data_IF_240375689248
#
_entry.id   IF_240375689248
#
_cell.length_a   1.000
_cell.length_b   1.000
_cell.length_c   1.000
_cell.angle_alpha   90.00
_cell.angle_beta   90.00
_cell.angle_gamma   90.00
#
_symmetry.space_group_name_H-M   'P 1'
#
loop_
_entity.id
_entity.type
_entity.pdbx_description
1 polymer ?
#
# COMPACT_ATOMS: atom_id res chain seq x y z
N UNK A 1 -39.33 -15.03 -37.73
CA UNK A 1 -38.12 -15.61 -36.70
C UNK A 1 -38.97 -16.72 -35.64
N UNK A 2 -40.36 -16.33 -35.35
CA UNK A 2 -40.76 -17.15 -33.70
C UNK A 2 -40.60 -18.65 -34.13
N UNK A 3 -40.14 -19.27 -35.20
CA UNK A 3 -40.50 -20.68 -35.40
C UNK A 3 -38.73 -21.25 -35.62
N UNK A 4 -38.14 -20.88 -35.60
CA UNK A 4 -36.61 -20.81 -35.40
C UNK A 4 -35.52 -20.62 -34.05
N UNK A 5 -35.88 -19.38 -33.40
CA UNK A 5 -35.37 -19.17 -31.94
C UNK A 5 -36.10 -18.35 -31.45
N UNK A 6 -37.27 -19.32 -30.58
CA UNK A 6 -38.17 -19.02 -29.61
C UNK A 6 -37.51 -17.73 -28.52
N UNK A 7 -36.58 -18.23 -28.01
CA UNK A 7 -35.66 -17.51 -27.09
C UNK A 7 -35.61 -15.51 -27.23
N UNK A 8 -35.11 -15.77 -28.96
CA UNK A 8 -35.37 -14.20 -29.38
C UNK A 8 -36.48 -13.32 -29.78
N UNK A 9 -37.94 -14.27 -29.91
CA UNK A 9 -38.32 -13.74 -30.09
C UNK A 9 -39.40 -13.32 -28.73
N UNK A 10 -39.10 -13.60 -27.66
CA UNK A 10 -39.79 -13.35 -26.59
C UNK A 10 -39.22 -12.07 -26.27
N UNK A 11 -37.72 -11.31 -26.80
CA UNK A 11 -37.68 -10.18 -26.74
C UNK A 11 -38.02 -9.15 -27.23
N UNK A 12 -38.96 -9.60 -27.94
CA UNK A 12 -39.41 -8.43 -28.60
C UNK A 12 -40.03 -7.44 -28.39
N UNK A 13 -40.39 -5.87 -28.70
CA UNK A 13 -40.72 -5.10 -28.36
C UNK A 13 -42.15 -4.89 -29.14
N UNK A 14 -43.41 -5.51 -29.02
CA UNK A 14 -44.66 -5.13 -29.46
C UNK A 14 -44.74 -3.34 -29.69
N UNK A 15 -44.86 -2.48 -28.52
CA UNK A 15 -45.35 -1.46 -28.47
C UNK A 15 -44.23 -0.72 -29.37
N UNK A 16 -43.07 -0.72 -29.33
CA UNK A 16 -41.57 0.19 -30.36
C UNK A 16 -41.86 -0.21 -31.70
N UNK A 17 -42.26 -1.71 -31.88
CA UNK A 17 -42.37 -2.21 -33.26
C UNK A 17 -43.50 -1.80 -34.36
N UNK A 18 -44.79 -1.59 -33.62
CA UNK A 18 -45.76 -1.36 -33.82
C UNK A 18 -46.51 -2.46 -34.50
N UNK A 19 -47.02 -2.40 -35.84
CA UNK A 19 -47.66 -3.39 -36.56
C UNK A 19 -46.75 -4.01 -37.07
N UNK A 20 -45.15 -4.34 -36.90
CA UNK A 20 -44.35 -5.51 -37.17
C UNK A 20 -44.76 -6.63 -36.05
N UNK A 21 -44.36 -8.08 -36.32
CA UNK A 21 -44.91 -8.95 -35.61
C UNK A 21 -42.87 -10.05 -35.77
N UNK A 22 -42.62 -10.54 -35.39
CA UNK A 22 -42.04 -11.50 -35.37
C UNK A 22 -41.60 -12.64 -36.51
N UNK A 23 -43.01 -12.81 -36.91
CA UNK A 23 -43.71 -13.77 -38.03
C UNK A 23 -43.13 -12.55 -39.50
N UNK A 24 -43.18 -11.58 -39.17
CA UNK A 24 -43.13 -10.47 -40.42
C UNK A 24 -41.72 -10.66 -41.02
N UNK A 25 -40.67 -10.53 -40.07
CA UNK A 25 -38.99 -10.68 -40.25
C UNK A 25 -38.56 -11.69 -40.37
N UNK A 26 -38.03 -12.25 -41.10
CA UNK A 26 -36.85 -13.62 -41.51
C UNK A 26 -35.74 -13.33 -40.21
N UNK A 27 -35.37 -14.39 -39.71
CA UNK A 27 -33.58 -14.20 -38.98
C UNK A 27 -32.54 -13.77 -39.35
N UNK A 28 -32.09 -14.00 -40.75
CA UNK A 28 -31.46 -13.45 -41.49
C UNK A 28 -31.30 -12.03 -41.63
N UNK A 29 -32.38 -11.06 -41.51
CA UNK A 29 -32.35 -9.93 -41.73
C UNK A 29 -31.61 -8.74 -40.97
N UNK A 30 -31.33 -7.64 -42.37
CA UNK A 30 -30.66 -6.59 -41.57
C UNK A 30 -31.01 -5.19 -40.75
N UNK A 31 -32.44 -5.50 -40.58
CA UNK A 31 -33.21 -3.93 -40.66
C UNK A 31 -33.06 -4.33 -39.12
N UNK A 32 -32.91 -3.48 -38.40
CA UNK A 32 -32.98 -2.70 -37.34
C UNK A 32 -34.59 -2.85 -36.84
N UNK A 33 -34.41 -3.34 -35.72
CA UNK A 33 -36.25 -3.48 -35.02
C UNK A 33 -35.91 -3.40 -33.36
N UNK A 34 -36.93 -3.18 -32.35
CA UNK A 34 -36.89 -2.70 -31.24
C UNK A 34 -36.65 -4.19 -30.26
N UNK A 35 -35.88 -4.31 -29.89
CA UNK A 35 -35.98 -5.12 -28.49
C UNK A 35 -36.25 -4.71 -27.28
N UNK A 36 -36.44 -5.80 -26.16
CA UNK A 36 -36.90 -5.40 -24.93
C UNK A 36 -36.40 -6.45 -24.31
N UNK A 37 -35.39 -6.51 -22.91
CA UNK A 37 -34.78 -7.51 -22.46
C UNK A 37 -35.51 -8.24 -21.41
N UNK A 38 -35.64 -9.30 -21.50
CA UNK A 38 -36.44 -9.84 -19.72
C UNK A 38 -35.76 -9.74 -18.78
N UNK A 39 -34.15 -9.63 -18.40
CA UNK A 39 -33.73 -9.67 -17.58
C UNK A 39 -33.47 -8.25 -16.95
N UNK A 40 -33.40 -7.25 -17.16
CA UNK A 40 -33.15 -6.10 -16.99
C UNK A 40 -34.07 -4.82 -17.61
N UNK A 41 -35.51 -5.12 -18.15
CA UNK A 41 -36.38 -3.97 -19.04
C UNK A 41 -35.50 -2.97 -20.11
N UNK A 42 -34.44 -3.29 -20.23
CA UNK A 42 -33.55 -2.41 -21.14
C UNK A 42 -33.97 -2.40 -22.56
N UNK A 43 -34.20 -1.57 -23.20
CA UNK A 43 -34.82 -1.41 -24.97
C UNK A 43 -33.43 -1.15 -25.80
N UNK A 44 -33.40 -1.64 -26.78
CA UNK A 44 -32.19 -1.60 -27.69
C UNK A 44 -32.86 -1.84 -29.14
N UNK A 45 -32.24 -1.17 -29.91
CA UNK A 45 -32.26 -1.53 -31.35
C UNK A 45 -31.25 -2.36 -32.21
N UNK A 46 -31.27 -3.34 -32.78
CA UNK A 46 -30.43 -4.38 -33.41
C UNK A 46 -31.15 -4.97 -34.56
N UNK A 47 -30.13 -5.22 -35.62
CA UNK A 47 -30.77 -6.47 -36.60
C UNK A 47 -31.02 -7.70 -36.03
N UNK A 48 -32.19 -8.55 -36.68
CA UNK A 48 -32.00 -10.43 -36.11
C UNK A 48 -31.10 -10.74 -36.23
N UNK A 49 -30.64 -10.44 -37.61
CA UNK A 49 -29.08 -11.66 -37.88
C UNK A 49 -28.21 -11.01 -37.04
N UNK A 50 -27.81 -10.23 -36.10
CA UNK A 50 -26.87 -10.32 -35.58
C UNK A 50 -27.47 -10.75 -33.51
N UNK A 51 -28.10 -10.79 -34.02
CA UNK A 51 -28.95 -11.46 -32.53
C UNK A 51 -28.62 -12.91 -32.32
N UNK A 52 -28.06 -13.86 -33.24
CA UNK A 52 -27.69 -15.54 -33.40
C UNK A 52 -26.18 -15.17 -32.81
N UNK A 53 -25.64 -13.90 -33.49
CA UNK A 53 -23.94 -13.90 -33.03
C UNK A 53 -23.82 -12.79 -31.86
N UNK A 54 -23.49 -13.38 -30.40
CA UNK A 54 -23.64 -12.88 -29.56
C UNK A 54 -23.61 -11.27 -29.40
N UNK A 55 -23.32 -10.54 -30.12
CA UNK A 55 -23.21 -8.97 -30.78
C UNK A 55 -24.18 -8.20 -30.87
N UNK A 56 -25.79 -8.66 -31.16
CA UNK A 56 -26.50 -8.42 -30.79
C UNK A 56 -27.44 -8.53 -29.31
N UNK A 57 -26.78 -9.29 -28.32
CA UNK A 57 -27.33 -9.12 -26.83
C UNK A 57 -27.86 -7.89 -26.18
N UNK A 58 -28.39 -7.91 -25.20
CA UNK A 58 -28.78 -6.97 -24.51
C UNK A 58 -27.27 -6.09 -24.00
N UNK A 59 -27.14 -4.88 -24.62
CA UNK A 59 -26.29 -4.02 -24.50
C UNK A 59 -25.80 -3.42 -23.19
N UNK A 60 -27.02 -3.15 -22.02
CA UNK A 60 -27.31 -2.96 -20.69
C UNK A 60 -26.21 -4.17 -20.02
N UNK A 61 -27.12 -5.38 -20.44
CA UNK A 61 -26.18 -6.79 -19.86
C UNK A 61 -25.09 -7.53 -20.40
N UNK A 62 -25.21 -6.58 -21.02
CA UNK A 62 -23.42 -7.11 -21.52
C UNK A 62 -22.14 -5.94 -20.58
N UNK A 63 -22.88 -4.87 -20.72
CA UNK A 63 -22.35 -3.76 -20.23
C UNK A 63 -22.12 -2.61 -21.23
N UNK A 64 -22.40 -2.73 -22.11
CA UNK A 64 -21.96 -1.68 -23.50
C UNK A 64 -22.35 -0.52 -23.38
N UNK A 65 -23.88 -0.23 -22.94
CA UNK A 65 -24.33 0.96 -22.27
C UNK A 65 -24.68 0.97 -20.84
N UNK A 66 -24.64 2.32 -20.19
CA UNK A 66 -25.24 2.29 -18.89
C UNK A 66 -26.46 2.10 -19.06
N UNK A 67 -27.34 1.61 -17.80
CA UNK A 67 -28.64 1.67 -17.22
C UNK A 67 -28.84 2.10 -15.53
N UNK A 68 -28.96 2.89 -15.26
CA UNK A 68 -28.99 3.26 -13.88
C UNK A 68 -29.92 2.00 -13.09
N UNK A 69 -29.52 1.29 -12.35
CA UNK A 69 -30.57 0.70 -11.31
C UNK A 69 -29.85 -0.41 -11.58
N UNK A 70 -29.00 -0.77 -12.76
CA UNK A 70 -29.30 -2.48 -13.03
C UNK A 70 -27.84 -2.83 -13.28
N UNK A 71 -26.91 -1.42 -13.82
CA UNK A 71 -25.55 -1.88 -14.31
C UNK A 71 -24.23 -0.69 -14.04
N UNK A 72 -24.70 -0.04 -13.18
CA UNK A 72 -24.02 0.84 -12.33
C UNK A 72 -23.12 0.76 -11.20
N UNK A 73 -22.07 1.29 -10.70
CA UNK A 73 -21.84 1.30 -9.09
C UNK A 73 -22.23 1.26 -8.16
N UNK A 74 -22.99 2.46 -8.05
CA UNK A 74 -23.59 2.97 -6.83
C UNK A 74 -24.75 1.57 -6.87
N UNK A 75 -26.13 1.35 -7.73
CA UNK A 75 -26.48 0.44 -7.39
C UNK A 75 -26.18 -1.02 -7.09
N UNK A 76 -25.02 -1.37 -8.24
CA UNK A 76 -24.67 -3.16 -7.67
C UNK A 76 -23.76 -2.85 -6.56
N UNK A 77 -22.59 -2.34 -6.09
CA UNK A 77 -21.78 -2.49 -4.89
C UNK A 77 -22.08 -0.71 -4.43
N UNK A 78 -22.86 -0.58 -3.45
CA UNK A 78 -22.84 0.29 -2.61
C UNK A 78 -22.06 0.29 -1.25
N UNK A 79 -21.50 -0.67 -1.07
CA UNK A 79 -20.18 -0.53 -0.16
C UNK A 79 -18.35 -0.20 -0.71
N UNK A 80 -18.39 -0.39 -2.24
CA UNK A 80 -17.38 -0.15 -3.07
C UNK A 80 -17.76 1.23 -3.45
N UNK A 81 -19.04 1.98 -3.52
CA UNK A 81 -19.32 3.36 -4.08
C UNK A 81 -18.66 4.37 -3.00
N UNK A 82 -18.57 3.64 -1.63
CA UNK A 82 -18.10 4.58 -0.92
C UNK A 82 -16.66 4.59 -1.08
N UNK A 83 -15.84 4.54 -1.39
CA UNK A 83 -14.72 4.34 -2.14
C UNK A 83 -14.23 5.69 -3.51
N UNK A 84 -15.78 5.92 -4.47
CA UNK A 84 -15.56 6.65 -5.40
C UNK A 84 -15.88 7.96 -4.91
N UNK A 85 -15.23 8.90 -5.57
CA UNK A 85 -15.46 9.77 -5.23
C UNK A 85 -16.02 11.41 -6.62
N UNK A 86 -16.99 11.45 -6.81
CA UNK A 86 -16.90 12.12 -8.22
C UNK A 86 -15.95 13.38 -8.84
N UNK A 87 -15.76 14.14 -7.36
CA UNK A 87 -14.89 15.10 -7.36
C UNK A 87 -13.50 14.29 -8.03
N UNK A 88 -13.17 13.51 -7.67
CA UNK A 88 -11.58 12.35 -8.08
C UNK A 88 -11.86 12.24 -9.88
N UNK A 89 -12.87 12.01 -10.33
CA UNK A 89 -13.14 11.43 -11.55
C UNK A 89 -14.25 12.27 -12.20
N UNK A 90 -14.14 13.68 -12.41
CA UNK A 90 -14.60 14.45 -13.39
C UNK A 90 -15.94 14.95 -13.06
N UNK A 91 -16.07 15.05 -12.02
CA UNK A 91 -17.85 15.08 -11.93
C UNK A 91 -18.55 14.21 -11.37
N UNK A 92 -18.28 12.46 -12.65
CA UNK A 92 -19.19 11.28 -12.36
C UNK A 92 -19.85 11.01 -11.46
N UNK A 93 -21.13 11.18 -11.42
CA UNK A 93 -21.72 10.62 -9.98
C UNK A 93 -21.31 8.36 -10.25
N UNK A 94 -21.41 7.99 -9.47
CA UNK A 94 -21.27 6.64 -9.51
C UNK A 94 -22.47 5.69 -10.04
N UNK A 95 -23.44 6.31 -9.68
CA UNK A 95 -24.87 5.50 -10.84
C UNK A 95 -24.37 6.00 -12.11
N UNK A 96 -23.13 6.55 -12.86
CA UNK A 96 -23.15 6.74 -14.15
C UNK A 96 -21.90 5.82 -14.32
N UNK A 97 -21.25 4.88 -13.52
CA UNK A 97 -20.29 3.92 -14.10
C UNK A 97 -20.80 2.87 -13.98
N UNK A 98 -20.30 2.12 -15.50
CA UNK A 98 -20.19 0.96 -15.64
C UNK A 98 -19.35 0.12 -14.71
N UNK A 99 -19.90 -0.77 -14.17
CA UNK A 99 -19.08 -2.24 -13.26
C UNK A 99 -18.53 -2.97 -13.80
N UNK A 100 -18.84 -3.38 -15.27
CA UNK A 100 -18.29 -4.73 -15.89
C UNK A 100 -17.13 -4.52 -17.15
N UNK A 101 -17.21 -3.18 -17.53
CA UNK A 101 -15.41 -2.90 -18.13
C UNK A 101 -14.96 -2.23 -17.76
N UNK A 102 -13.50 -2.30 -17.72
CA UNK A 102 -12.67 -1.72 -17.24
C UNK A 102 -11.80 -0.06 -16.97
N UNK A 103 -13.10 0.58 -16.85
CA UNK A 103 -13.20 2.09 -16.68
C UNK A 103 -11.78 2.46 -15.60
N UNK A 104 -10.89 3.03 -15.39
CA UNK A 104 -9.83 3.04 -14.98
C UNK A 104 -10.75 4.48 -14.38
N UNK A 105 -10.74 4.64 -12.94
CA UNK A 105 -11.18 5.65 -11.83
C UNK A 105 -10.14 5.91 -10.50
N UNK A 106 -10.18 6.97 -10.17
CA UNK A 106 -9.25 6.89 -8.92
C UNK A 106 -10.32 7.03 -7.86
N UNK A 107 -9.89 5.74 -6.89
CA UNK A 107 -10.18 5.50 -5.70
C UNK A 107 -10.07 6.51 -3.95
N UNK A 108 -10.93 7.00 -3.77
CA UNK A 108 -10.30 7.15 -2.04
C UNK A 108 -10.98 6.12 -1.14
N UNK A 109 -10.18 5.28 -0.66
CA UNK A 109 -10.44 4.52 0.83
C UNK A 109 -11.34 5.19 1.71
N UNK A 110 -12.53 4.84 2.43
CA UNK A 110 -13.82 6.08 3.05
C UNK A 110 -13.18 5.91 4.45
N UNK A 111 -12.61 4.17 4.22
CA UNK A 111 -12.07 4.06 6.07
C UNK A 111 -10.62 4.46 6.48
N UNK A 112 -9.31 5.09 5.38
CA UNK A 112 -7.87 5.72 5.76
C UNK A 112 -7.62 6.71 4.99
N UNK A 113 -8.53 7.34 3.92
CA UNK A 113 -8.38 7.82 2.74
C UNK A 113 -7.03 7.72 2.25
N UNK A 114 -6.54 6.42 1.89
CA UNK A 114 -5.54 6.18 1.03
C UNK A 114 -5.97 6.50 -0.22
N UNK A 115 -5.81 7.51 -1.50
CA UNK A 115 -5.96 7.37 -2.73
C UNK A 115 -5.51 6.06 -3.39
N UNK A 116 -5.96 5.44 -4.64
CA UNK A 116 -5.46 4.90 -5.88
C UNK A 116 -6.51 4.54 -6.96
N UNK A 117 -5.71 4.41 -8.18
CA UNK A 117 -5.45 4.10 -9.28
C UNK A 117 -5.95 2.86 -9.65
N UNK A 118 -7.40 2.33 -10.58
CA UNK A 118 -7.44 0.88 -10.48
C UNK A 118 -8.87 1.15 -11.32
N UNK A 119 -9.10 0.13 -12.47
CA UNK A 119 -10.59 -0.36 -12.53
C UNK A 119 -11.62 -0.68 -12.00
N UNK A 120 -12.32 -0.19 -12.33
CA UNK A 120 -13.84 -0.58 -11.65
C UNK A 120 -14.16 -2.02 -11.54
N UNK A 121 -13.84 -2.79 -12.66
CA UNK A 121 -13.98 -4.15 -12.71
C UNK A 121 -13.12 -4.92 -11.69
N UNK A 122 -11.92 -4.45 -11.60
CA UNK A 122 -10.95 -4.91 -11.04
C UNK A 122 -11.65 -4.56 -8.99
N UNK A 123 -12.23 -3.88 -8.71
CA UNK A 123 -12.64 -3.53 -7.23
C UNK A 123 -14.07 -4.17 -6.99
N UNK A 124 -15.16 -4.92 -8.36
CA UNK A 124 -16.10 -5.44 -8.17
C UNK A 124 -16.22 -6.39 -8.39
N UNK A 125 -15.87 -7.03 -9.99
CA UNK A 125 -16.63 -7.87 -10.47
C UNK A 125 -15.88 -9.15 -10.99
N UNK A 126 -13.89 -8.39 -10.75
CA UNK A 126 -13.02 -9.57 -11.10
C UNK A 126 -12.91 -10.72 -9.65
N UNK A 127 -12.63 -12.54 -10.14
CA UNK A 127 -12.65 -13.07 -9.77
C UNK A 127 -11.60 -13.24 -8.25
N UNK A 128 -10.42 -12.18 -8.20
CA UNK A 128 -9.89 -11.37 -6.95
C UNK A 128 -10.38 -10.41 -6.91
N UNK A 129 -11.15 -9.55 -6.30
CA UNK A 129 -11.73 -8.24 -6.28
C UNK A 129 -10.66 -7.37 -4.76
N UNK A 130 -9.81 -6.01 -6.19
CA UNK A 130 -8.66 -5.77 -4.85
C UNK A 130 -9.64 -5.02 -3.66
N UNK A 131 -9.08 -4.51 -2.94
CA UNK A 131 -9.37 -3.93 -1.47
C UNK A 131 -8.17 -2.28 -1.56
N UNK A 132 -8.54 -1.50 -0.53
CA UNK A 132 -7.56 -0.76 -0.24
C UNK A 132 -6.43 -1.32 0.45
N UNK A 133 -5.30 -1.48 -0.41
CA UNK A 133 -3.86 -2.56 0.14
C UNK A 133 -3.15 -1.68 1.33
N UNK A 134 -3.82 -0.32 1.65
CA UNK A 134 -3.17 -0.32 3.45
C UNK A 134 -4.11 -0.34 4.38
N UNK A 135 -5.76 -0.71 4.08
CA UNK A 135 -6.12 -1.82 4.51
C UNK A 135 -6.09 -3.34 5.04
N UNK A 136 -5.74 -3.64 3.46
CA UNK A 136 -5.76 -5.06 3.50
C UNK A 136 -4.14 -5.54 4.29
N UNK A 137 -3.17 -4.82 4.06
CA UNK A 137 -2.30 -4.60 5.14
C UNK A 137 -1.76 -4.39 6.40
N UNK A 138 -3.03 -3.73 6.85
CA UNK A 138 -3.33 -3.15 8.26
C UNK A 138 -4.25 -4.56 9.23
N UNK A 139 -5.10 -4.89 8.21
CA UNK A 139 -5.84 -6.16 8.69
C UNK A 139 -4.91 -7.27 8.97
N UNK A 140 -3.48 -7.69 7.82
CA UNK A 140 -3.13 -8.78 7.74
C UNK A 140 -1.80 -8.45 9.19
N UNK A 141 -1.28 -7.67 9.82
CA UNK A 141 -0.59 -7.49 10.81
C UNK A 141 -1.06 -8.24 12.18
N UNK A 142 -1.32 -8.36 12.76
CA UNK A 142 -1.79 -8.65 13.49
C UNK A 142 -1.66 -10.55 13.64
N UNK A 143 -1.95 -11.29 12.42
CA UNK A 143 -1.95 -12.44 12.38
C UNK A 143 -0.12 -12.76 11.93
N UNK A 144 0.51 -11.82 11.19
CA UNK A 144 1.89 -12.05 11.23
C UNK A 144 2.82 -11.44 12.45
N UNK A 145 2.44 -11.08 13.12
CA UNK A 145 2.87 -10.73 14.98
C UNK A 145 2.52 -11.36 15.06
N UNK A 146 1.63 -11.90 15.41
CA UNK A 146 1.18 -13.83 16.05
C UNK A 146 1.99 -15.04 15.79
N UNK A 147 1.98 -15.16 14.63
CA UNK A 147 3.17 -15.98 13.79
C UNK A 147 4.87 -15.80 14.25
N UNK A 148 5.32 -14.63 14.19
CA UNK A 148 6.18 -14.01 14.78
C UNK A 148 6.27 -14.47 16.17
N UNK A 149 5.46 -14.04 17.04
CA UNK A 149 5.63 -14.41 18.17
C UNK A 149 5.43 -16.20 18.92
N UNK A 150 5.06 -16.70 18.58
CA UNK A 150 4.85 -18.38 18.15
C UNK A 150 5.98 -18.73 17.71
N UNK A 151 6.78 -18.27 16.88
CA UNK A 151 8.31 -19.19 16.21
C UNK A 151 9.09 -17.88 17.28
N UNK A 152 9.41 -16.94 17.68
CA UNK A 152 10.72 -16.18 18.61
C UNK A 152 10.29 -16.07 19.78
N UNK A 153 9.47 -16.04 20.30
CA UNK A 153 8.94 -15.80 21.83
C UNK A 153 8.48 -14.04 21.72
N UNK A 154 7.47 -13.64 22.83
CA UNK A 154 7.10 -11.95 22.52
C UNK A 154 8.02 -11.61 23.49
N UNK A 155 8.45 -10.44 23.51
CA UNK A 155 9.31 -9.47 23.49
C UNK A 155 9.19 -9.62 25.41
N UNK A 156 8.55 -9.56 25.73
CA UNK A 156 7.89 -9.75 27.44
C UNK A 156 8.80 -10.98 28.33
N UNK A 157 8.75 -12.04 27.02
CA UNK A 157 9.65 -13.16 27.74
C UNK A 157 11.07 -13.41 27.63
N UNK A 158 11.41 -12.66 26.36
CA UNK A 158 12.78 -12.84 25.47
C UNK A 158 13.61 -11.61 25.76
N UNK A 159 12.72 -10.70 26.85
CA UNK A 159 13.59 -9.64 27.26
C UNK A 159 12.68 -9.04 28.30
N UNK A 160 13.04 -9.44 29.50
CA UNK A 160 11.82 -8.98 30.68
C UNK A 160 12.38 -7.68 30.95
N UNK A 161 13.73 -7.31 30.96
CA UNK A 161 14.57 -5.98 30.95
C UNK A 161 13.93 -5.12 30.19
N UNK A 162 13.77 -4.93 28.80
CA UNK A 162 13.46 -4.12 28.36
C UNK A 162 11.97 -3.69 28.30
N UNK A 163 11.10 -4.91 28.14
CA UNK A 163 9.76 -4.80 28.46
C UNK A 163 9.20 -3.94 29.78
N UNK A 164 9.92 -4.45 30.73
CA UNK A 164 9.47 -3.56 32.15
C UNK A 164 9.66 -1.75 32.37
N UNK A 165 10.83 -1.90 31.05
CA UNK A 165 10.79 -0.54 30.41
C UNK A 165 9.94 -0.04 29.60
N UNK A 166 8.76 -0.70 29.21
CA UNK A 166 8.04 -0.09 28.35
C UNK A 166 7.06 0.86 28.90
N UNK A 167 6.86 2.05 27.73
CA UNK A 167 5.64 3.37 27.60
C UNK A 167 4.05 2.86 27.24
N UNK A 168 3.15 2.64 28.13
CA UNK A 168 2.04 2.14 27.84
C UNK A 168 1.47 3.31 27.48
N UNK A 169 1.49 4.58 27.74
CA UNK A 169 0.69 5.31 27.12
C UNK A 169 1.03 5.43 25.89
N UNK A 170 2.66 5.86 25.94
CA UNK A 170 2.60 6.32 24.09
C UNK A 170 2.69 5.33 22.79
N UNK A 171 2.64 3.80 23.92
CA UNK A 171 2.66 2.78 22.58
C UNK A 171 0.60 2.44 22.06
N UNK A 172 -0.04 3.45 23.13
CA UNK A 172 -1.16 2.59 23.16
C UNK A 172 -1.74 1.94 23.54
N UNK A 173 -2.61 0.21 22.69
CA UNK A 173 -2.97 -0.73 22.95
C UNK A 173 -1.70 -1.90 22.65
N UNK A 174 -0.56 -1.53 22.35
CA UNK A 174 0.44 -2.85 22.15
C UNK A 174 1.19 -2.69 23.46
N UNK A 175 1.11 -3.95 23.90
CA UNK A 175 2.36 -4.27 24.76
C UNK A 175 3.49 -5.29 24.61
N UNK A 176 4.06 -5.29 25.47
CA UNK A 176 5.47 -6.33 25.41
C UNK A 176 4.84 -7.49 24.59
N UNK A 177 3.98 -7.95 25.05
CA UNK A 177 3.49 -9.69 24.70
C UNK A 177 3.25 -9.62 23.30
N UNK A 178 2.65 -8.39 22.51
CA UNK A 178 2.24 -8.33 21.01
C UNK A 178 3.37 -8.29 20.18
N UNK A 179 4.55 -8.45 20.46
CA UNK A 179 5.98 -8.05 19.90
C UNK A 179 7.01 -9.23 20.10
N UNK A 180 8.21 -8.80 19.45
CA UNK A 180 9.32 -9.39 19.23
C UNK A 180 10.11 -8.78 19.47
N UNK A 181 11.42 -9.19 20.36
CA UNK A 181 12.92 -8.47 19.95
C UNK A 181 13.34 -8.33 18.37
N UNK A 182 12.77 -9.03 17.53
CA UNK A 182 13.31 -8.92 16.25
C UNK A 182 12.40 -7.94 15.43
N UNK A 183 11.70 -7.73 16.20
CA UNK A 183 10.57 -6.34 15.03
C UNK A 183 11.28 -5.48 14.48
N UNK A 184 11.30 -4.71 12.96
CA UNK A 184 12.24 -4.04 12.80
C UNK A 184 11.27 -2.46 13.56
N UNK A 185 10.24 -2.59 14.05
CA UNK A 185 9.40 -1.55 14.52
C UNK A 185 10.12 -0.60 15.67
N UNK A 186 10.24 0.56 15.80
CA UNK A 186 9.92 1.42 17.00
C UNK A 186 9.17 1.82 17.96
N UNK A 187 9.75 1.35 19.16
CA UNK A 187 8.49 1.70 20.58
C UNK A 187 9.28 2.55 21.26
N UNK A 188 8.26 2.80 22.51
CA UNK A 188 8.60 3.74 23.40
C UNK A 188 8.91 3.41 24.14
N UNK A 189 10.04 3.44 25.40
CA UNK A 189 10.46 2.72 26.72
C UNK A 189 10.76 4.10 27.37
N UNK A 190 11.02 3.69 28.66
CA UNK A 190 11.32 4.63 29.56
C UNK A 190 12.88 4.41 30.03
N UNK A 191 13.68 5.56 29.92
CA UNK A 191 14.96 5.42 30.43
C UNK A 191 14.83 5.06 31.70
N UNK A 192 15.48 3.95 32.38
CA UNK A 192 15.83 3.32 33.09
C UNK A 192 16.93 4.39 34.18
N UNK A 193 17.79 5.03 33.75
CA UNK A 193 18.43 6.00 34.24
C UNK A 193 18.42 7.63 34.68
N UNK A 194 17.11 7.92 34.14
CA UNK A 194 16.48 8.94 33.59
C UNK A 194 15.08 9.33 33.65
N UNK A 195 13.99 8.28 33.71
CA UNK A 195 12.75 8.07 33.81
C UNK A 195 12.00 8.70 32.44
N UNK A 196 13.14 9.42 31.35
CA UNK A 196 12.42 10.22 30.04
C UNK A 196 11.77 8.77 28.98
N UNK A 197 11.04 9.13 28.36
CA UNK A 197 10.19 8.36 27.46
C UNK A 197 11.12 8.50 26.19
N UNK A 198 11.53 7.36 25.14
CA UNK A 198 12.27 7.27 24.16
C UNK A 198 12.01 6.50 23.63
N UNK A 199 12.35 6.29 21.82
CA UNK A 199 12.03 5.82 21.12
C UNK A 199 13.18 4.60 20.61
N UNK A 200 13.05 3.46 20.47
CA UNK A 200 14.00 2.65 20.24
C UNK A 200 13.47 0.95 19.86
N UNK A 201 14.43 0.26 19.04
CA UNK A 201 13.96 -1.09 18.86
C UNK A 201 13.90 -2.56 19.76
N UNK A 202 12.74 -3.08 19.63
CA UNK A 202 12.71 -3.85 20.66
C UNK A 202 14.00 -5.14 20.75
N UNK A 203 15.17 -4.43 20.07
CA UNK A 203 16.40 -5.59 20.70
C UNK A 203 17.37 -5.02 20.86
N UNK A 204 16.88 -3.57 21.76
CA UNK A 204 18.23 -2.92 22.49
C UNK A 204 18.63 -4.01 23.80
N UNK A 205 19.52 -4.10 24.34
CA UNK A 205 19.92 -4.71 25.33
C UNK A 205 19.53 -4.41 26.21
N UNK A 206 19.94 -2.79 26.51
CA UNK A 206 19.63 -2.58 27.62
C UNK A 206 18.88 -0.76 27.92
N UNK A 207 17.35 -0.94 28.67
CA UNK A 207 16.60 0.36 28.36
C UNK A 207 17.05 2.32 28.99
N UNK A 208 18.44 2.45 28.21
CA UNK A 208 18.55 3.72 28.19
C UNK A 208 18.52 4.37 26.83
N UNK A 209 17.91 5.53 27.31
CA UNK A 209 17.87 6.64 26.24
C UNK A 209 19.40 6.82 25.87
N UNK A 210 19.53 7.46 24.27
CA UNK A 210 20.70 8.15 23.74
C UNK A 210 21.50 8.80 24.44
N UNK A 211 21.32 9.53 25.60
CA UNK A 211 21.93 10.58 26.19
C UNK A 211 22.51 9.54 27.26
N UNK A 212 21.94 8.95 28.23
CA UNK A 212 22.14 7.66 29.11
C UNK A 212 23.15 6.78 28.59
N UNK A 213 22.52 6.40 27.74
CA UNK A 213 23.79 5.32 27.00
C UNK A 213 25.32 6.02 26.74
N UNK A 214 25.52 7.01 26.40
CA UNK A 214 26.23 7.80 25.82
C UNK A 214 27.23 8.26 27.12
N UNK A 215 26.81 8.60 28.12
CA UNK A 215 27.18 8.71 29.30
C UNK A 215 27.53 7.58 29.96
N UNK A 216 26.86 6.14 29.83
CA UNK A 216 27.80 5.19 30.36
C UNK A 216 28.48 4.68 29.75
N UNK A 217 28.65 4.51 28.59
CA UNK A 217 29.59 3.81 27.79
C UNK A 217 30.94 4.92 27.98
N UNK A 218 30.97 5.93 28.35
CA UNK A 218 32.46 6.73 28.32
C UNK A 218 32.47 7.18 27.40
N UNK A 219 33.26 8.32 27.29
CA UNK A 219 34.35 8.88 25.99
C UNK A 219 35.38 8.06 25.93
N UNK A 220 34.99 7.22 24.58
CA UNK A 220 36.33 6.88 24.27
C UNK A 220 37.47 7.61 23.32
N UNK A 221 38.33 7.55 24.40
CA UNK A 221 39.27 8.08 23.62
C UNK A 221 39.92 7.74 22.22
N UNK A 222 40.15 8.38 21.74
CA UNK A 222 40.67 8.21 20.24
C UNK A 222 41.82 7.31 20.35
N UNK A 223 42.27 7.04 19.11
CA UNK A 223 43.77 6.22 19.02
C UNK A 223 44.48 7.10 19.01
N UNK A 224 45.49 7.06 19.76
CA UNK A 224 46.49 8.28 19.56
C UNK A 224 47.33 8.32 18.41
N UNK A 225 47.92 9.43 17.56
CA UNK A 225 48.43 9.58 16.60
C UNK A 225 49.68 10.12 16.39
N UNK A 226 50.68 9.56 15.32
CA UNK A 226 51.89 10.41 15.40
C UNK A 226 51.74 11.11 13.93
N UNK A 227 52.62 12.13 14.22
CA UNK A 227 53.12 12.89 12.98
C UNK A 227 54.88 12.12 12.47
N UNK A 228 54.84 10.82 11.48
CA UNK A 228 55.97 10.55 11.08
C UNK A 228 57.44 11.49 11.42
N UNK A 229 57.23 12.32 10.33
CA UNK A 229 58.24 13.50 9.99
C UNK A 229 58.74 13.88 11.19
N UNK A 230 58.10 14.74 12.24
CA UNK A 230 57.34 15.33 13.21
C UNK A 230 58.24 14.74 14.49
N UNK A 231 57.32 13.54 14.48
CA UNK A 231 57.65 12.82 15.65
C UNK A 231 56.46 12.71 16.93
N UNK A 232 55.98 13.92 16.18
CA UNK A 232 54.63 14.49 17.87
C UNK A 232 53.50 13.85 17.52
N UNK A 233 53.12 13.36 18.90
CA UNK A 233 52.29 12.80 19.26
C UNK A 233 50.89 13.43 19.51
N UNK A 234 49.99 12.88 19.29
CA UNK A 234 48.35 13.57 19.38
C UNK A 234 47.64 12.52 20.13
N UNK A 235 46.74 12.91 20.84
CA UNK A 235 46.00 12.10 21.70
C UNK A 235 44.84 11.41 20.57
N UNK A 236 44.38 12.56 20.31
CA UNK A 236 43.36 11.65 18.92
C UNK A 236 44.07 12.47 17.70
N UNK A 237 43.21 11.99 16.84
CA UNK A 237 43.41 12.01 14.89
C UNK A 237 42.78 13.96 15.04
N UNK A 238 41.72 14.15 15.81
CA UNK A 238 41.12 15.42 15.68
C UNK A 238 41.98 15.98 16.31
N UNK A 239 43.08 16.35 17.40
CA UNK A 239 44.20 16.68 17.88
C UNK A 239 44.85 17.31 16.93
N UNK A 240 45.41 16.20 15.83
CA UNK A 240 46.07 16.54 14.95
C UNK A 240 45.27 17.29 14.03
N UNK A 241 44.35 17.01 13.59
CA UNK A 241 43.47 17.73 12.74
C UNK A 241 43.21 19.14 12.97
N UNK A 242 43.16 19.68 14.26
CA UNK A 242 43.44 20.92 14.49
C UNK A 242 44.83 21.54 14.23
N UNK A 243 45.41 20.80 14.69
CA UNK A 243 46.75 21.46 14.69
C UNK A 243 47.44 21.54 13.17
N UNK A 244 46.89 20.65 12.38
CA UNK A 244 47.50 21.28 10.86
C UNK A 244 46.32 21.58 9.63
N UNK A 245 45.09 22.35 10.59
CA UNK A 245 44.16 22.93 9.56
C UNK A 245 43.69 22.07 8.98
N UNK A 246 43.35 20.27 9.35
CA UNK A 246 42.48 19.56 8.44
C UNK A 246 41.83 18.70 9.15
N UNK A 247 40.48 18.85 8.37
CA UNK A 247 39.12 17.48 9.07
C UNK A 247 40.12 16.41 9.19
N UNK A 248 39.67 16.02 10.62
CA UNK A 248 40.25 14.39 11.15
C UNK A 248 40.28 13.07 10.35
N UNK A 249 39.08 13.27 9.62
CA UNK A 249 38.85 11.94 8.43
C UNK A 249 39.70 11.99 7.27
N UNK A 250 40.59 13.47 7.00
CA UNK A 250 41.66 13.82 5.80
C UNK A 250 42.86 12.84 6.30
N UNK A 251 43.25 13.02 8.25
CA UNK A 251 44.37 12.55 8.69
C UNK A 251 43.72 10.75 8.24
N UNK A 252 42.64 10.59 8.84
CA UNK A 252 42.30 8.91 8.85
C UNK A 252 42.65 8.43 7.34
N UNK A 253 42.43 8.99 6.21
CA UNK A 253 42.49 8.46 5.17
C UNK A 253 43.90 8.15 4.14
N UNK A 254 44.92 9.41 5.01
CA UNK A 254 45.98 9.43 4.81
C UNK A 254 46.55 8.28 5.24
N UNK A 255 46.66 7.62 6.67
CA UNK A 255 46.98 6.67 6.96
C UNK A 255 46.79 5.53 6.70
N UNK A 256 45.12 5.54 5.68
CA UNK A 256 44.70 3.61 5.29
C UNK A 256 45.23 3.82 3.98
N UNK A 257 45.62 4.69 3.06
CA UNK A 257 45.85 4.79 2.18
C UNK A 257 47.27 5.11 1.76
N UNK A 258 48.07 5.25 2.68
CA UNK A 258 49.43 5.65 2.66
C UNK A 258 49.92 6.81 1.73
N UNK A 259 49.06 7.87 2.15
CA UNK A 259 49.60 8.84 1.35
C UNK A 259 49.46 9.86 2.51
N UNK A 260 50.52 11.14 2.43
CA UNK A 260 50.27 12.05 3.13
C UNK A 260 49.02 13.39 3.55
N UNK A 261 48.87 13.62 4.60
CA UNK A 261 47.82 15.03 4.53
C UNK A 261 48.75 16.06 5.67
N UNK A 262 48.28 17.11 4.55
CA UNK A 262 49.58 18.42 4.45
C UNK A 262 50.62 18.31 4.94
N UNK A 263 51.19 17.85 3.70
CA UNK A 263 52.42 17.22 3.44
C UNK A 263 53.59 15.89 4.75
N UNK A 264 52.44 15.67 5.51
CA UNK A 264 53.06 14.36 6.95
C UNK A 264 52.23 13.43 6.06
N UNK A 265 53.27 12.13 6.65
CA UNK A 265 53.05 11.20 6.94
C UNK A 265 52.49 10.84 8.52
N UNK A 266 51.37 9.84 8.59
CA UNK A 266 50.39 9.48 10.02
C UNK A 266 50.59 8.02 9.79
N UNK A 267 50.86 7.74 11.33
CA UNK A 267 50.50 6.57 11.60
C UNK A 267 49.47 6.46 13.30
N UNK A 268 48.19 5.36 13.35
CA UNK A 268 48.22 5.52 14.49
C UNK A 268 49.44 4.28 15.57
N UNK A 269 49.34 5.31 16.60
CA UNK A 269 49.96 4.23 17.78
C UNK A 269 48.69 3.57 18.07
N UNK A 270 49.24 2.08 18.00
CA UNK A 270 48.71 0.75 19.02
C UNK A 270 48.79 1.37 20.47
N UNK A 271 47.71 1.04 20.94
CA UNK A 271 48.07 1.09 22.54
C UNK A 271 48.75 -0.22 22.82
#
# INVERSE_FOLDING_TARGET
MATCNPDIAEEWDYERNGNLTPSDIVSGSAKRVWWKCQKCGGEWQAPPVKRKIGKGSCPYCAGRKLKKGVNDLASQYPEVALDYLPELNGGIPADEVIIKYGTKVIWKCHVCGHEWKNDVYNRTRAPKPSGCVKCQRRASIPRYRQMAIERLGALAETNPNLAAAWDYEKNGNLTPSDITANSNGTYWFLCRSCGASYKSYPGAKEPLCMGCMRKARGRKNGKKVVCVETGTVYETIRDAGMQVGKHPSSISHAISDRRTCAGYHWKYLDE
#
